data_IF_122984176731
#
_entry.id   IF_122984176731
#
_cell.length_a   1.000
_cell.length_b   1.000
_cell.length_c   1.000
_cell.angle_alpha   90.00
_cell.angle_beta   90.00
_cell.angle_gamma   90.00
#
_symmetry.space_group_name_H-M   'P 1'
#
loop_
_entity.id
_entity.type
_entity.pdbx_description
1 polymer ?
#
# COMPACT_ATOMS: atom_id res chain seq x y z
N UNK A 1 -40.81 -15.50 7.31
CA UNK A 1 -40.93 -15.04 6.36
C UNK A 1 -41.39 -13.90 5.88
N UNK A 2 -40.54 -12.58 5.91
CA UNK A 2 -41.05 -11.29 5.79
C UNK A 2 -40.51 -10.91 4.23
N UNK A 3 -41.25 -10.34 3.32
CA UNK A 3 -41.89 -10.25 2.23
C UNK A 3 -40.93 -8.48 1.78
N UNK A 4 -39.85 -8.94 0.94
CA UNK A 4 -39.50 -7.85 0.38
C UNK A 4 -39.80 -7.46 -1.58
N UNK A 5 -40.47 -6.47 -1.11
CA UNK A 5 -40.97 -5.83 -2.36
C UNK A 5 -40.44 -5.37 -3.28
N UNK A 6 -39.40 -5.59 -4.87
CA UNK A 6 -38.46 -5.08 -5.20
C UNK A 6 -39.38 -3.78 -6.04
N UNK A 7 -38.84 -2.80 -6.03
CA UNK A 7 -39.80 -1.72 -6.87
C UNK A 7 -38.93 -1.78 -8.19
N UNK A 8 -39.41 -1.71 -9.28
CA UNK A 8 -38.54 -1.71 -10.19
C UNK A 8 -39.00 -0.12 -11.30
N UNK A 9 -37.98 0.92 -11.05
CA UNK A 9 -38.50 1.88 -11.75
C UNK A 9 -38.31 1.93 -13.37
N UNK A 10 -39.74 1.62 -14.05
CA UNK A 10 -39.84 2.50 -15.81
C UNK A 10 -39.76 3.82 -15.89
N UNK A 11 -38.98 4.64 -16.44
CA UNK A 11 -38.80 5.59 -16.70
C UNK A 11 -37.39 6.18 -17.76
N UNK A 12 -37.58 5.38 -19.02
CA UNK A 12 -38.77 6.04 -20.34
C UNK A 12 -37.88 7.02 -20.87
N UNK A 13 -37.40 6.89 -22.11
CA UNK A 13 -36.24 7.78 -22.74
C UNK A 13 -36.52 8.96 -23.21
N UNK A 14 -35.86 9.72 -23.33
CA UNK A 14 -35.53 11.11 -23.88
C UNK A 14 -34.26 11.20 -24.38
N UNK A 15 -33.43 10.43 -25.82
CA UNK A 15 -32.62 10.92 -26.02
C UNK A 15 -32.69 12.59 -26.51
N UNK A 16 -32.12 13.15 -25.99
CA UNK A 16 -31.96 14.70 -26.43
C UNK A 16 -30.57 14.32 -27.07
N UNK A 17 -30.96 14.74 -28.72
CA UNK A 17 -29.87 14.63 -29.48
C UNK A 17 -29.34 16.32 -29.00
N UNK A 18 -28.03 16.53 -28.64
CA UNK A 18 -27.13 17.46 -28.56
C UNK A 18 -26.13 17.80 -29.18
N UNK A 19 -26.36 18.56 -30.18
CA UNK A 19 -25.50 19.02 -31.50
C UNK A 19 -24.01 19.26 -30.89
N UNK A 20 -23.14 18.53 -30.82
CA UNK A 20 -22.12 18.86 -31.01
C UNK A 20 -21.12 19.87 -32.20
N UNK A 21 -21.57 21.31 -31.97
CA UNK A 21 -21.01 22.32 -32.63
C UNK A 21 -20.21 22.95 -31.94
N UNK A 22 -18.82 22.96 -31.84
CA UNK A 22 -17.98 23.43 -31.34
C UNK A 22 -16.60 23.23 -31.61
N UNK A 23 -16.10 24.32 -32.32
CA UNK A 23 -14.60 24.49 -32.03
C UNK A 23 -13.50 23.62 -32.05
N UNK A 24 -12.48 23.67 -33.05
CA UNK A 24 -11.32 23.88 -33.05
C UNK A 24 -10.38 24.93 -32.09
N UNK A 25 -9.29 25.11 -31.57
CA UNK A 25 -8.38 25.99 -31.00
C UNK A 25 -7.04 25.38 -30.08
N UNK A 26 -5.92 25.18 -30.24
CA UNK A 26 -4.90 25.21 -29.79
C UNK A 26 -4.15 24.13 -29.42
N UNK A 27 -3.18 24.11 -30.27
CA UNK A 27 -2.00 23.57 -29.64
C UNK A 27 -0.90 24.79 -28.64
N UNK A 28 -0.58 24.20 -27.60
CA UNK A 28 -0.09 24.90 -26.25
C UNK A 28 0.22 24.43 -25.55
N UNK A 29 1.43 23.84 -26.08
CA UNK A 29 2.86 23.32 -25.07
C UNK A 29 2.56 24.13 -23.65
N UNK A 30 2.64 23.28 -22.02
CA UNK A 30 3.42 23.55 -20.87
C UNK A 30 3.50 22.10 -20.79
N UNK A 31 4.88 21.62 -20.91
CA UNK A 31 5.40 20.35 -20.55
C UNK A 31 5.52 20.65 -18.90
N UNK A 32 4.42 20.41 -18.03
CA UNK A 32 4.71 20.48 -16.48
C UNK A 32 5.44 19.86 -15.85
N UNK A 33 6.86 20.70 -16.12
CA UNK A 33 8.25 20.14 -15.44
C UNK A 33 7.70 20.85 -14.07
N UNK A 34 7.17 20.09 -13.31
CA UNK A 34 6.59 20.56 -11.70
C UNK A 34 7.48 19.24 -10.94
N UNK A 35 8.60 19.64 -11.35
CA UNK A 35 9.63 19.20 -10.00
C UNK A 35 8.95 19.50 -8.94
N UNK A 36 8.05 18.57 -8.56
CA UNK A 36 7.66 18.61 -7.17
C UNK A 36 8.98 18.33 -6.16
N UNK A 37 9.80 19.07 -6.14
CA UNK A 37 10.48 19.14 -4.65
C UNK A 37 9.12 18.90 -3.64
N UNK A 38 9.02 17.75 -3.32
CA UNK A 38 7.98 17.40 -2.06
C UNK A 38 8.67 17.45 -1.20
N UNK A 39 8.76 18.14 -0.11
CA UNK A 39 9.33 18.34 1.15
C UNK A 39 9.68 16.89 1.96
N UNK A 40 11.33 17.66 2.12
CA UNK A 40 12.03 16.60 3.43
C UNK A 40 11.26 16.32 4.02
N UNK A 41 10.72 14.97 4.99
CA UNK A 41 10.13 14.47 5.94
C UNK A 41 9.46 13.29 5.69
N UNK A 42 9.43 12.79 4.09
CA UNK A 42 8.81 11.02 4.40
C UNK A 42 10.02 10.28 4.21
N UNK A 43 11.79 10.46 3.89
CA UNK A 43 12.35 9.42 3.93
C UNK A 43 12.73 8.62 4.96
N UNK A 44 12.82 8.92 6.31
CA UNK A 44 13.21 8.27 7.21
C UNK A 44 11.69 7.42 8.11
N UNK A 45 10.26 8.80 7.43
CA UNK A 45 9.44 7.70 8.11
C UNK A 45 9.16 6.26 7.28
N UNK A 46 9.33 6.24 5.99
CA UNK A 46 8.58 5.31 4.64
C UNK A 46 10.02 3.92 5.29
N UNK A 47 11.87 4.18 5.33
CA UNK A 47 12.75 3.50 5.74
C UNK A 47 12.34 2.41 6.71
N UNK A 48 11.88 3.46 8.43
CA UNK A 48 12.12 3.07 9.24
C UNK A 48 10.65 1.62 9.34
N UNK A 49 9.76 2.37 8.45
CA UNK A 49 8.49 1.73 8.66
C UNK A 49 8.81 0.06 7.73
N UNK A 50 9.58 0.40 6.54
CA UNK A 50 10.10 -1.09 5.83
C UNK A 50 10.61 -2.04 7.07
N UNK A 51 11.81 -1.34 7.80
CA UNK A 51 13.05 -2.02 8.73
C UNK A 51 11.71 -3.18 10.01
N UNK A 52 10.82 -2.02 10.36
CA UNK A 52 10.03 -2.61 11.27
C UNK A 52 8.55 -3.43 10.49
N UNK A 53 8.51 -3.37 9.50
CA UNK A 53 7.49 -4.21 8.80
C UNK A 53 8.41 -5.49 8.55
N UNK A 54 9.71 -5.83 8.35
CA UNK A 54 10.87 -6.86 8.01
C UNK A 54 11.25 -7.48 9.92
N UNK A 55 11.12 -6.71 10.55
CA UNK A 55 10.66 -7.23 12.07
C UNK A 55 9.31 -7.87 12.70
N UNK A 56 8.73 -7.49 11.85
CA UNK A 56 7.36 -8.03 11.85
C UNK A 56 7.49 -9.76 11.73
N UNK A 57 7.86 -9.78 10.34
CA UNK A 57 7.60 -10.86 9.46
C UNK A 57 9.01 -11.79 10.10
N UNK A 58 10.14 -11.39 10.76
CA UNK A 58 11.24 -12.25 11.44
C UNK A 58 10.54 -13.21 12.53
N UNK A 59 9.80 -12.09 13.08
CA UNK A 59 9.47 -12.34 14.68
C UNK A 59 8.15 -13.70 14.63
N UNK A 60 7.29 -13.31 13.35
CA UNK A 60 6.29 -14.50 13.39
C UNK A 60 7.02 -15.81 12.39
N UNK A 61 8.22 -15.64 12.00
CA UNK A 61 8.85 -17.08 11.16
C UNK A 61 9.31 -17.47 12.78
N UNK A 62 9.85 -16.61 13.94
CA UNK A 62 10.57 -16.99 14.98
C UNK A 62 9.32 -18.03 15.89
N UNK A 63 8.35 -17.52 15.91
CA UNK A 63 7.55 -17.84 16.55
C UNK A 63 6.70 -19.40 16.11
N UNK A 64 7.10 -19.10 14.59
CA UNK A 64 6.33 -20.36 13.89
C UNK A 64 7.10 -21.75 14.28
N UNK A 65 8.98 -21.21 14.17
CA UNK A 65 9.48 -22.36 14.28
C UNK A 65 9.34 -22.70 15.97
N UNK A 66 9.42 -22.08 16.99
CA UNK A 66 8.87 -22.39 18.08
C UNK A 66 7.90 -23.00 18.45
N UNK A 67 6.81 -23.20 17.53
CA UNK A 67 5.26 -24.04 17.72
C UNK A 67 5.62 -25.30 16.94
N UNK A 68 6.40 -25.01 16.23
CA UNK A 68 7.12 -26.38 14.89
C UNK A 68 8.14 -27.38 16.04
N UNK A 69 8.43 -26.67 17.00
CA UNK A 69 9.51 -27.33 17.76
C UNK A 69 10.61 -28.21 17.52
N UNK A 70 10.86 -27.68 16.02
CA UNK A 70 12.30 -28.73 15.09
C UNK A 70 13.20 -28.11 15.91
N UNK A 71 14.53 -28.81 15.99
CA UNK A 71 15.67 -28.66 16.36
C UNK A 71 16.13 -27.39 14.99
N UNK A 72 16.21 -27.35 14.09
CA UNK A 72 16.90 -26.98 13.16
C UNK A 72 16.22 -25.54 12.97
N UNK A 73 14.64 -25.43 13.07
CA UNK A 73 13.63 -24.33 13.34
C UNK A 73 14.25 -23.58 14.83
N UNK A 74 14.91 -24.04 15.55
CA UNK A 74 15.28 -23.30 16.98
C UNK A 74 16.59 -22.97 16.71
N UNK A 75 17.21 -23.59 15.46
CA UNK A 75 18.59 -23.58 15.40
C UNK A 75 18.58 -22.16 14.64
N UNK A 76 17.82 -22.17 13.65
CA UNK A 76 17.43 -21.16 12.57
C UNK A 76 16.61 -19.39 13.03
N UNK A 77 16.02 -19.98 14.23
CA UNK A 77 15.62 -18.97 15.70
C UNK A 77 16.78 -18.24 15.57
N UNK A 78 18.01 -18.20 16.36
CA UNK A 78 19.08 -17.89 16.17
C UNK A 78 19.51 -17.14 15.63
N UNK A 79 19.60 -17.06 13.88
CA UNK A 79 19.91 -16.04 13.17
C UNK A 79 19.16 -15.54 13.37
N UNK A 80 17.53 -15.27 12.45
CA UNK A 80 16.43 -14.75 12.66
C UNK A 80 16.38 -13.61 13.98
N UNK A 81 16.91 -14.09 15.20
CA UNK A 81 16.72 -12.68 16.24
C UNK A 81 18.03 -11.72 16.19
N UNK A 82 19.39 -12.71 15.63
CA UNK A 82 20.46 -11.74 15.28
C UNK A 82 20.02 -11.09 14.00
N UNK A 83 19.08 -11.54 13.11
CA UNK A 83 18.73 -10.31 11.73
C UNK A 83 17.72 -9.01 12.92
N UNK A 84 16.79 -9.50 13.68
CA UNK A 84 16.26 -8.38 14.39
C UNK A 84 16.72 -7.54 14.97
N UNK A 85 18.03 -8.12 15.80
CA UNK A 85 18.94 -7.23 16.35
C UNK A 85 19.37 -6.22 15.36
N UNK A 86 19.73 -6.47 14.32
CA UNK A 86 20.83 -5.69 13.35
C UNK A 86 19.63 -4.39 12.94
N UNK A 87 18.79 -5.22 12.63
CA UNK A 87 17.24 -4.54 12.47
C UNK A 87 17.07 -2.89 13.71
N UNK A 88 17.00 -3.50 14.30
CA UNK A 88 16.31 -2.70 15.58
C UNK A 88 17.73 -1.71 15.66
N UNK A 89 19.27 -1.81 15.70
CA UNK A 89 19.73 -0.93 15.45
C UNK A 89 20.38 0.00 14.48
N UNK A 90 19.81 -0.50 12.86
CA UNK A 90 19.75 0.37 11.82
C UNK A 90 18.45 1.52 11.90
N UNK A 91 17.51 1.05 12.37
CA UNK A 91 16.20 1.69 12.76
C UNK A 91 16.28 3.05 13.72
N UNK A 92 17.09 2.72 15.27
CA UNK A 92 17.58 3.73 15.68
C UNK A 92 18.62 4.53 15.10
N UNK A 93 19.20 4.31 13.75
CA UNK A 93 20.70 5.14 13.57
C UNK A 93 19.51 5.91 12.35
N UNK A 94 18.65 5.88 12.00
CA UNK A 94 17.82 6.50 10.64
C UNK A 94 16.92 7.77 11.71
#
# INVERSE_FOLDING_TARGET
>A
MEEESVISNSGGGEEVVVTSGGGGGGVGGTERSSSASSGGGGGNVVQEHGILEENRVLIQEISKNHEACDADGLTSNVALIQEVRTNITRAVEL
#
